data_IF_518329183393
#
_entry.id   IF_518329183393
#
_cell.length_a   1.000
_cell.length_b   1.000
_cell.length_c   1.000
_cell.angle_alpha   90.00
_cell.angle_beta   90.00
_cell.angle_gamma   90.00
#
_symmetry.space_group_name_H-M   'P 1'
#
loop_
_entity.id
_entity.type
_entity.pdbx_description
1 polymer ?
#
# COMPACT_ATOMS: atom_id res chain seq x y z
N UNK A 1 24.99 34.00 -31.78
CA UNK A 1 24.49 33.58 -30.19
C UNK A 1 23.35 33.15 -30.98
N UNK A 2 22.86 32.37 -30.98
CA UNK A 2 21.09 31.76 -31.14
C UNK A 2 20.98 30.71 -30.02
N UNK A 3 20.68 31.41 -29.18
CA UNK A 3 19.85 30.57 -28.48
C UNK A 3 19.01 29.45 -29.03
N UNK A 4 19.10 28.59 -28.14
CA UNK A 4 17.99 27.19 -28.50
C UNK A 4 17.22 27.26 -26.84
N UNK A 5 15.90 27.66 -27.12
CA UNK A 5 14.63 26.79 -26.16
C UNK A 5 14.17 25.87 -26.71
N UNK A 6 14.31 25.20 -25.23
CA UNK A 6 14.71 23.31 -25.17
C UNK A 6 12.98 23.21 -24.31
N UNK A 7 12.02 23.24 -25.31
CA UNK A 7 10.61 22.90 -25.10
C UNK A 7 10.58 21.85 -24.24
N UNK A 8 10.40 22.09 -22.91
CA UNK A 8 10.03 20.83 -21.53
C UNK A 8 8.45 20.22 -21.85
N UNK A 9 8.22 19.72 -22.72
CA UNK A 9 6.64 19.26 -22.74
C UNK A 9 6.84 18.52 -21.08
N UNK A 10 6.07 19.23 -19.74
CA UNK A 10 5.55 18.60 -18.45
C UNK A 10 4.48 17.41 -19.15
N UNK A 11 5.00 15.74 -19.30
CA UNK A 11 3.78 14.82 -18.96
C UNK A 11 3.41 14.83 -17.51
N UNK A 12 2.09 14.88 -17.24
CA UNK A 12 1.74 14.86 -16.28
C UNK A 12 2.47 13.36 -15.72
N UNK A 13 2.25 12.94 -14.29
CA UNK A 13 3.30 11.80 -13.88
C UNK A 13 1.61 10.61 -14.13
N UNK A 14 1.43 9.92 -14.85
CA UNK A 14 0.79 8.95 -15.22
C UNK A 14 0.27 7.99 -13.58
N UNK A 15 -1.25 8.73 -13.17
CA UNK A 15 -1.70 7.69 -12.06
C UNK A 15 -1.31 6.56 -12.02
N UNK A 16 -0.74 6.25 -10.87
CA UNK A 16 0.23 5.04 -10.47
C UNK A 16 -1.20 4.08 -10.33
N UNK A 17 -1.20 3.48 -11.06
CA UNK A 17 -2.32 2.12 -11.35
C UNK A 17 -1.23 1.26 -11.21
N UNK A 18 -0.83 0.38 -9.94
CA UNK A 18 -0.19 -0.54 -9.71
C UNK A 18 -0.81 -1.17 -10.52
N UNK A 19 0.06 -2.61 -11.60
CA UNK A 19 -0.19 -3.56 -12.64
C UNK A 19 -1.37 -4.07 -11.77
N UNK A 20 -2.65 -4.40 -12.30
CA UNK A 20 -3.48 -5.67 -12.00
C UNK A 20 -3.30 -6.52 -12.78
N UNK A 21 -2.13 -7.07 -12.84
CA UNK A 21 -1.82 -7.86 -13.52
C UNK A 21 -3.04 -9.03 -13.21
N UNK A 22 -3.95 -8.69 -14.57
CA UNK A 22 -5.19 -10.30 -14.56
C UNK A 22 -4.70 -11.46 -14.75
N UNK A 23 -3.53 -12.19 -14.34
CA UNK A 23 -2.90 -13.74 -14.67
C UNK A 23 -2.46 -14.28 -13.51
N UNK A 24 -3.21 -14.62 -12.67
CA UNK A 24 -2.69 -15.55 -11.36
C UNK A 24 -1.75 -14.46 -10.46
N UNK A 25 -2.91 -14.24 -9.30
CA UNK A 25 -2.21 -14.06 -8.29
C UNK A 25 -1.20 -14.45 -7.67
N UNK A 26 -0.35 -13.45 -8.00
CA UNK A 26 1.32 -14.08 -6.88
C UNK A 26 0.93 -14.79 -5.41
N UNK A 27 1.23 -15.59 -4.99
CA UNK A 27 0.88 -16.14 -3.60
C UNK A 27 1.76 -14.97 -2.80
N UNK A 28 2.56 -14.63 -3.17
CA UNK A 28 3.48 -13.36 -2.30
C UNK A 28 2.90 -12.18 -2.14
N UNK A 29 1.80 -11.76 -2.66
CA UNK A 29 1.05 -10.65 -2.36
C UNK A 29 0.36 -10.61 -1.54
N UNK A 30 0.71 -9.96 -0.26
CA UNK A 30 0.05 -9.71 1.05
C UNK A 30 -0.73 -8.75 0.44
N UNK A 31 -2.08 -9.15 1.58
CA UNK A 31 -3.31 -7.72 1.44
C UNK A 31 -3.77 -8.10 3.25
N UNK A 32 -4.18 -7.17 3.81
CA UNK A 32 -4.48 -6.94 4.95
C UNK A 32 -6.25 -8.10 4.75
N UNK A 33 -5.65 -9.16 5.74
CA UNK A 33 -7.26 -9.93 6.04
C UNK A 33 -8.15 -8.72 7.22
N UNK A 34 -8.02 -8.13 7.98
CA UNK A 34 -9.21 -6.98 8.48
C UNK A 34 -9.99 -6.17 7.02
N UNK A 35 -8.69 -6.04 6.21
CA UNK A 35 -9.65 -5.17 5.12
C UNK A 35 -10.21 -6.21 3.91
N UNK A 36 -9.99 -7.41 4.34
CA UNK A 36 -11.02 -8.53 3.29
C UNK A 36 -12.03 -9.03 3.86
N UNK A 37 -11.82 -8.97 5.38
CA UNK A 37 -13.04 -9.12 6.18
C UNK A 37 -14.40 -8.08 6.34
N UNK A 38 -13.78 -6.68 6.67
CA UNK A 38 -15.15 -5.85 6.57
C UNK A 38 -15.88 -5.12 5.41
N UNK A 39 -16.66 -4.42 5.15
CA UNK A 39 -17.82 -3.96 4.36
C UNK A 39 -16.58 -3.02 3.16
N UNK A 40 -17.01 -3.14 2.45
CA UNK A 40 -16.45 -2.03 0.78
C UNK A 40 -16.29 -0.76 1.18
N UNK A 41 -17.87 -0.57 1.92
CA UNK A 41 -17.63 1.27 1.96
C UNK A 41 -16.99 1.53 3.17
N UNK A 42 -15.92 0.25 4.16
CA UNK A 42 -15.36 1.32 5.69
C UNK A 42 -13.42 1.07 4.93
N UNK A 43 -13.63 -0.01 3.37
CA UNK A 43 -12.05 0.22 2.81
C UNK A 43 -11.90 1.69 2.79
N UNK A 44 -10.33 1.54 2.59
CA UNK A 44 -10.00 2.96 1.87
C UNK A 44 -10.05 2.92 0.77
N UNK A 45 -10.91 4.28 0.28
CA UNK A 45 -11.42 4.49 -0.64
C UNK A 45 -9.87 4.36 -2.08
N UNK A 46 -8.57 5.45 -1.36
CA UNK A 46 -7.76 5.33 -2.55
C UNK A 46 -6.45 4.41 -2.23
N UNK A 47 -6.13 4.31 -2.96
CA UNK A 47 -4.75 3.31 -2.38
C UNK A 47 -4.14 3.70 -1.38
N UNK A 48 -3.56 2.55 -0.38
CA UNK A 48 -2.84 3.24 0.66
C UNK A 48 -1.26 1.76 0.86
N UNK A 49 -0.43 1.99 0.85
CA UNK A 49 0.58 1.09 0.93
C UNK A 49 0.14 -0.09 2.16
N UNK A 50 0.06 0.64 2.97
CA UNK A 50 -0.53 0.12 4.61
C UNK A 50 -1.72 -0.92 4.09
N UNK A 51 -2.49 -1.16 2.84
CA UNK A 51 -3.30 -2.19 2.23
C UNK A 51 -2.59 -3.53 2.53
N UNK A 52 -1.22 -3.47 1.73
CA UNK A 52 -0.55 -4.51 1.38
C UNK A 52 0.68 -4.87 1.90
N UNK A 53 0.57 -4.17 3.26
CA UNK A 53 1.77 -4.28 4.06
C UNK A 53 2.03 -5.18 5.00
N UNK A 54 2.61 -6.52 5.50
CA UNK A 54 2.61 -7.29 6.82
C UNK A 54 2.37 -7.19 7.94
N UNK A 55 3.14 -5.32 7.89
CA UNK A 55 3.53 -4.59 9.32
C UNK A 55 2.48 -3.30 9.99
N UNK A 56 1.54 -3.36 8.89
CA UNK A 56 0.34 -2.64 9.55
C UNK A 56 -0.87 -3.39 9.89
N UNK A 57 -0.91 -3.27 10.91
CA UNK A 57 -2.10 -3.25 11.59
C UNK A 57 -3.60 -2.65 11.39
N UNK A 58 -4.81 -3.14 10.92
CA UNK A 58 -6.09 -2.53 10.24
C UNK A 58 -6.55 -3.41 11.84
N UNK A 59 -7.54 -2.56 12.12
CA UNK A 59 -8.45 -2.52 12.99
C UNK A 59 -10.00 -2.11 12.83
N UNK A 60 -11.26 -2.12 12.87
CA UNK A 60 -12.47 -1.53 12.48
C UNK A 60 -12.74 -1.74 14.14
N UNK A 61 -14.12 -0.33 14.25
CA UNK A 61 -15.06 -0.69 14.79
C UNK A 61 -16.00 -0.02 14.34
N UNK A 62 -17.56 -0.15 14.56
CA UNK A 62 -18.94 0.33 13.77
C UNK A 62 -18.57 1.51 13.79
N UNK A 63 -18.20 2.09 12.14
CA UNK A 63 -18.19 3.24 11.80
C UNK A 63 -16.77 3.98 11.52
N UNK A 64 -15.82 3.33 12.21
CA UNK A 64 -14.37 3.85 12.21
C UNK A 64 -13.90 2.46 11.58
N UNK A 65 -12.70 2.76 10.73
CA UNK A 65 -11.57 1.88 10.68
C UNK A 65 -9.92 2.79 10.84
N UNK A 66 -8.86 1.62 11.07
CA UNK A 66 -7.59 2.27 11.16
C UNK A 66 -7.10 1.40 11.08
N UNK A 67 -5.34 2.15 10.38
CA UNK A 67 -4.25 1.79 10.30
C UNK A 67 -3.13 2.03 11.39
N UNK A 68 -2.36 1.26 11.98
CA UNK A 68 -1.37 1.37 12.85
C UNK A 68 -0.40 0.61 12.33
N UNK A 69 0.79 1.61 12.10
CA UNK A 69 2.14 0.84 11.10
C UNK A 69 3.10 0.85 12.61
N UNK A 70 3.28 -1.00 12.71
CA UNK A 70 4.69 -1.46 13.60
C UNK A 70 6.27 -1.07 12.93
N UNK A 71 6.53 -0.67 11.96
CA UNK A 71 7.53 0.08 11.55
C UNK A 71 7.51 1.41 11.82
N UNK A 72 6.72 2.45 11.28
CA UNK A 72 6.95 3.94 11.87
C UNK A 72 6.69 4.37 13.52
N UNK A 73 6.12 3.13 13.82
CA UNK A 73 5.19 3.27 15.05
C UNK A 73 3.82 4.62 15.45
N UNK A 74 3.03 4.74 14.52
CA UNK A 74 2.33 5.86 13.89
C UNK A 74 1.13 5.25 13.57
N UNK A 75 0.15 6.17 13.77
CA UNK A 75 -1.71 6.07 12.90
C UNK A 75 -1.10 6.14 11.35
N UNK A 76 -1.74 5.89 10.62
CA UNK A 76 -1.12 5.57 9.06
C UNK A 76 -2.59 6.58 8.37
N UNK A 77 -4.01 5.80 8.91
CA UNK A 77 -4.69 5.81 8.79
C UNK A 77 -5.58 6.07 9.12
N UNK A 78 -6.86 7.11 8.98
CA UNK A 78 -7.97 6.44 9.79
C UNK A 78 -9.24 7.27 8.79
N UNK A 79 -10.63 7.23 9.16
CA UNK A 79 -11.84 7.37 8.08
C UNK A 79 -11.73 8.99 8.05
N UNK A 80 -11.20 9.86 8.95
CA UNK A 80 -11.13 11.12 9.19
C UNK A 80 -10.01 11.65 8.76
N UNK A 81 -9.18 11.23 8.97
CA UNK A 81 -7.78 11.89 8.23
C UNK A 81 -7.36 10.36 7.36
N UNK A 82 -7.80 10.12 6.09
CA UNK A 82 -7.70 9.14 4.66
C UNK A 82 -5.88 9.30 4.54
N UNK A 83 -4.86 9.23 4.97
CA UNK A 83 -3.63 9.57 4.46
C UNK A 83 -3.18 8.42 3.53
N UNK A 84 -2.89 9.03 2.04
CA UNK A 84 -2.58 7.95 0.72
C UNK A 84 -1.00 8.07 0.67
N UNK A 85 -0.69 7.02 1.50
CA UNK A 85 0.95 6.70 2.02
C UNK A 85 1.11 5.34 0.69
N UNK A 86 1.51 5.85 -0.50
CA UNK A 86 1.53 5.10 -1.82
C UNK A 86 2.78 4.35 -1.82
N UNK A 87 4.23 5.11 -1.28
CA UNK A 87 5.22 4.58 -1.38
C UNK A 87 6.01 4.62 0.27
N UNK A 88 6.72 3.15 0.32
CA UNK A 88 7.22 3.30 1.95
C UNK A 88 8.14 2.25 1.72
N UNK A 89 8.96 2.59 2.45
CA UNK A 89 10.40 1.55 2.86
C UNK A 89 9.89 0.51 3.54
N UNK A 90 8.81 0.89 4.70
CA UNK A 90 8.91 -0.20 5.73
C UNK A 90 8.15 -1.01 4.98
N UNK A 91 6.98 -0.96 4.27
CA UNK A 91 6.42 -2.61 3.35
C UNK A 91 6.91 -2.96 2.85
N UNK A 92 8.23 -2.46 2.41
CA UNK A 92 9.05 -3.34 1.55
C UNK A 92 9.76 -4.09 2.12
N UNK A 93 10.40 -4.07 3.45
CA UNK A 93 11.32 -4.73 4.27
C UNK A 93 10.28 -5.50 4.99
N UNK A 94 8.76 -4.64 5.22
CA UNK A 94 7.96 -6.41 5.96
C UNK A 94 7.49 -7.56 4.74
N UNK A 95 7.58 -7.18 3.62
CA UNK A 95 7.08 -8.12 2.38
C UNK A 95 8.38 -8.81 2.29
N UNK A 96 9.84 -8.56 2.59
CA UNK A 96 10.99 -9.30 2.08
C UNK A 96 11.35 -10.16 3.34
N UNK A 97 10.68 -9.79 4.86
CA UNK A 97 11.07 -10.80 5.81
C UNK A 97 10.05 -11.68 6.10
N UNK A 98 8.52 -11.51 5.35
CA UNK A 98 7.59 -12.26 5.21
C UNK A 98 8.15 -13.32 4.27
N UNK A 99 8.46 -13.03 3.30
CA UNK A 99 8.97 -14.21 1.89
C UNK A 99 10.21 -14.79 2.33
N UNK A 100 11.24 -14.44 2.85
CA UNK A 100 12.18 -15.20 3.74
C UNK A 100 11.74 -15.79 4.80
N UNK A 101 10.51 -15.59 5.69
CA UNK A 101 9.96 -16.70 6.38
C UNK A 101 9.18 -17.95 6.01
N UNK A 102 8.45 -17.59 4.62
CA UNK A 102 7.80 -18.48 3.80
C UNK A 102 8.79 -19.71 2.92
N UNK A 103 9.73 -18.91 2.56
CA UNK A 103 11.08 -19.75 2.06
C UNK A 103 10.96 -21.04 3.18
N UNK A 104 11.93 -20.34 4.08
CA UNK A 104 12.67 -21.46 5.47
C UNK A 104 11.33 -22.13 6.16
N UNK A 105 10.02 -21.71 5.88
CA UNK A 105 9.22 -23.25 6.45
C UNK A 105 8.99 -23.63 5.20
N UNK A 106 9.04 -23.77 3.84
CA UNK A 106 8.63 -24.66 3.03
C UNK A 106 10.39 -25.79 2.79
N UNK A 107 11.35 -25.80 3.61
CA UNK A 107 12.29 -26.55 3.76
C UNK A 107 12.24 -27.46 4.80
#
# INVERSE_FOLDING_TARGET
>A
MSDIEIEIEHEEPDDFHPPVTTDGASLLDYVSPTLLLIPEGMRPVNYTACQTCPASVWFASPGAVTCYCRIMHVTTYTLENPQELKYCDGREMALAERRAKMMAAMG
#
